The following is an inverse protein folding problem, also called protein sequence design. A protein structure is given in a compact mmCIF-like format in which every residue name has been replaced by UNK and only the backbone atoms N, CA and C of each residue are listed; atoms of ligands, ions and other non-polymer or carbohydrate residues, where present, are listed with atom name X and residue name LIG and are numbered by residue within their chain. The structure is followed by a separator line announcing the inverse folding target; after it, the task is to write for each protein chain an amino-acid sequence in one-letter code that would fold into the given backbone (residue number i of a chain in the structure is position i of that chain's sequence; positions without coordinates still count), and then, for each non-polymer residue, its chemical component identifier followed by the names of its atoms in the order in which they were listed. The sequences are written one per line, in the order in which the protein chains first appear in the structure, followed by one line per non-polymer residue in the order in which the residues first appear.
data_IF_347259856336
#
_entry.id   IF_347259856336
#
_cell.length_a   1.000
_cell.length_b   1.000
_cell.length_c   1.000
_cell.angle_alpha   90.00
_cell.angle_beta   90.00
_cell.angle_gamma   90.00
#
_symmetry.space_group_name_H-M   'P 1'
#
loop_
_entity.id
_entity.type
_entity.pdbx_description
1 polymer ?
#
# COMPACT_ATOMS: atom_id res chain seq x y z
N UNK A 1 -13.92 14.55 3.67
CA UNK A 1 -12.49 14.05 2.86
C UNK A 1 -11.77 13.21 3.54
N UNK A 2 -12.05 12.07 2.63
CA UNK A 2 -10.55 11.38 2.92
C UNK A 2 -9.67 11.71 2.76
N UNK A 3 -8.79 11.63 3.90
CA UNK A 3 -7.22 11.91 3.62
C UNK A 3 -6.68 10.30 3.53
N UNK A 4 -6.88 9.96 2.15
CA UNK A 4 -6.49 8.77 1.68
C UNK A 4 -4.79 9.59 1.23
N UNK A 5 -3.86 8.94 2.60
CA UNK A 5 -3.05 9.07 2.07
C UNK A 5 -2.32 8.54 0.78
N UNK A 6 -2.08 8.83 0.06
CA UNK A 6 -1.19 8.31 -1.23
C UNK A 6 -0.16 7.38 -0.45
N UNK A 7 -0.35 6.29 -0.29
CA UNK A 7 1.31 5.56 -0.04
C UNK A 7 1.49 4.86 -1.52
N UNK A 8 2.44 6.22 -1.92
CA UNK A 8 3.04 6.07 -3.21
C UNK A 8 4.08 5.75 -2.76
N UNK A 9 4.47 4.41 -2.79
CA UNK A 9 5.29 3.34 -2.41
C UNK A 9 6.23 3.00 -3.92
N UNK A 10 5.47 3.42 -4.81
CA UNK A 10 6.24 3.36 -6.21
C UNK A 10 6.62 4.71 -5.97
N UNK A 11 7.99 5.44 -5.90
CA UNK A 11 8.44 6.49 -6.58
C UNK A 11 7.85 6.71 -8.31
N UNK A 12 7.63 7.89 -8.74
CA UNK A 12 6.66 8.31 -9.85
C UNK A 12 7.94 7.78 -10.89
N UNK A 13 9.24 7.79 -10.51
CA UNK A 13 9.83 7.54 -11.60
C UNK A 13 10.79 6.20 -11.37
N UNK A 14 10.07 5.05 -12.09
CA UNK A 14 10.67 3.77 -12.62
C UNK A 14 12.43 4.27 -12.93
N UNK A 15 12.91 5.03 -13.52
CA UNK A 15 13.85 5.29 -14.42
C UNK A 15 14.92 6.85 -13.29
N UNK A 16 14.72 7.20 -12.32
CA UNK A 16 15.09 8.08 -11.63
C UNK A 16 16.01 7.64 -10.22
N UNK A 17 17.25 8.21 -10.47
CA UNK A 17 18.12 7.60 -9.18
C UNK A 17 17.04 8.23 -7.69
N UNK A 18 16.52 6.95 -7.04
CA UNK A 18 16.48 7.20 -5.77
C UNK A 18 17.06 7.80 -4.82
N UNK A 19 17.03 9.29 -4.71
CA UNK A 19 17.80 10.31 -3.57
C UNK A 19 17.00 10.51 -2.57
N UNK A 20 18.25 9.72 -1.49
CA UNK A 20 17.52 9.66 0.01
C UNK A 20 16.62 8.45 0.25
N UNK A 21 17.05 7.37 1.07
CA UNK A 21 16.32 6.63 1.79
C UNK A 21 15.82 7.26 2.68
N UNK A 22 13.95 7.79 1.99
CA UNK A 22 13.31 7.74 2.60
C UNK A 22 12.64 7.20 3.93
N UNK A 23 12.75 6.79 5.53
CA UNK A 23 12.20 6.42 6.14
C UNK A 23 10.58 6.04 5.96
N UNK A 24 9.81 5.86 5.35
CA UNK A 24 8.34 6.10 5.27
C UNK A 24 8.05 5.63 6.65
N UNK A 25 8.31 4.99 8.04
CA UNK A 25 7.91 5.17 8.90
C UNK A 25 7.74 6.05 9.59
N UNK A 26 8.94 7.01 9.74
CA UNK A 26 9.28 7.91 10.42
C UNK A 26 8.07 9.14 9.52
N UNK A 27 8.22 8.93 8.13
CA UNK A 27 7.32 9.94 7.34
C UNK A 27 5.62 9.89 8.04
N UNK A 28 5.04 8.57 7.99
CA UNK A 28 3.73 8.52 8.66
C UNK A 28 3.68 8.70 9.73
N UNK A 29 4.43 8.72 10.61
CA UNK A 29 4.56 9.12 12.25
C UNK A 29 4.28 10.39 12.08
N UNK A 30 5.26 11.28 11.54
CA UNK A 30 5.27 13.41 11.18
C UNK A 30 3.82 13.35 10.37
N UNK A 31 3.47 12.62 9.90
CA UNK A 31 1.81 12.69 9.51
C UNK A 31 0.45 12.75 9.89
N UNK A 32 1.07 11.97 11.54
CA UNK A 32 0.25 11.68 12.59
C UNK A 32 0.54 12.73 13.55
N UNK A 33 1.27 13.83 13.20
CA UNK A 33 1.79 14.39 14.64
C UNK A 33 2.63 13.78 15.88
N UNK A 34 2.84 13.08 15.59
CA UNK A 34 3.80 11.39 16.38
C UNK A 34 2.40 10.98 17.02
N UNK A 35 1.24 10.60 16.90
CA UNK A 35 0.54 10.05 17.67
C UNK A 35 0.08 8.36 16.69
N UNK A 36 1.01 7.96 17.06
CA UNK A 36 1.14 6.55 16.88
C UNK A 36 0.37 5.57 16.60
N UNK A 37 -0.63 5.75 17.77
CA UNK A 37 -1.99 4.79 17.91
C UNK A 37 -2.99 5.22 16.29
N UNK A 38 -3.00 6.61 16.15
CA UNK A 38 -3.62 7.35 14.78
C UNK A 38 -3.02 6.77 13.54
N UNK A 39 -1.31 6.50 13.83
CA UNK A 39 -1.07 6.03 12.58
C UNK A 39 -1.19 4.57 12.52
N UNK A 40 -0.97 3.65 13.59
CA UNK A 40 -1.30 2.55 12.94
C UNK A 40 -2.65 2.22 12.92
N UNK A 41 -3.59 2.69 13.38
CA UNK A 41 -5.40 2.74 12.92
C UNK A 41 -5.40 3.02 11.41
N UNK A 42 -4.77 4.19 10.66
CA UNK A 42 -4.90 4.63 9.46
C UNK A 42 -4.52 3.28 8.75
N UNK A 43 -3.50 3.12 9.05
CA UNK A 43 -2.38 1.67 7.98
C UNK A 43 -3.52 0.60 8.33
N UNK A 44 -3.93 0.36 9.51
CA UNK A 44 -4.71 -0.94 9.63
C UNK A 44 -5.96 -0.59 8.43
N UNK A 45 -6.61 0.47 8.24
CA UNK A 45 -7.56 0.63 7.33
C UNK A 45 -7.63 0.62 6.10
N UNK A 46 -6.11 1.11 5.72
CA UNK A 46 -5.32 1.06 4.65
C UNK A 46 -5.29 -0.26 3.96
N UNK A 47 -4.80 -1.25 4.68
CA UNK A 47 -4.49 -2.74 4.39
C UNK A 47 -5.82 -3.59 4.22
N UNK A 48 -7.07 -3.07 5.12
CA UNK A 48 -8.50 -3.52 4.90
C UNK A 48 -8.58 -3.09 3.72
N UNK A 49 -8.45 -1.87 3.13
CA UNK A 49 -8.74 -1.73 1.83
C UNK A 49 -8.63 -2.14 0.68
N UNK A 50 -6.92 -2.44 0.26
CA UNK A 50 -6.14 -2.49 -0.24
C UNK A 50 -6.44 -4.26 0.12
N UNK A 51 -6.84 -5.14 1.03
CA UNK A 51 -7.18 -6.42 0.79
C UNK A 51 -8.48 -6.46 0.23
N UNK A 52 -9.84 -6.01 0.31
CA UNK A 52 -11.04 -5.74 -0.50
C UNK A 52 -10.64 -5.36 -1.81
N UNK A 53 -9.85 -4.62 -2.40
CA UNK A 53 -9.44 -4.25 -3.78
C UNK A 53 -8.84 -5.62 -4.47
N UNK A 54 -8.16 -6.09 -3.87
CA UNK A 54 -7.43 -7.43 -4.16
C UNK A 54 -8.39 -8.45 -4.45
N UNK A 55 -9.03 -8.84 -3.62
CA UNK A 55 -10.48 -9.64 -3.57
C UNK A 55 -11.50 -9.73 -4.72
N UNK A 56 -11.65 -8.30 -4.89
CA UNK A 56 -12.68 -7.68 -5.75
C UNK A 56 -11.90 -7.97 -7.36
N UNK A 57 -10.83 -7.95 -7.40
CA UNK A 57 -9.52 -8.33 -8.45
C UNK A 57 -9.39 -9.48 -8.85
N UNK A 58 -9.36 -10.60 -7.71
CA UNK A 58 -9.17 -11.75 -7.60
C UNK A 58 -10.53 -12.74 -8.02
N UNK A 59 -12.29 -11.76 -8.21
CA UNK A 59 -12.87 -12.23 -8.51
C UNK A 59 -13.43 -11.91 -9.57
N UNK A 60 -12.67 -11.31 -10.74
CA UNK A 60 -12.94 -10.91 -11.68
C UNK A 60 -12.45 -10.73 -13.07
N UNK A 61 -10.85 -11.15 -12.44
CA UNK A 61 -9.66 -10.77 -13.69
C UNK A 61 -10.12 -12.91 -13.86
N UNK A 62 -9.70 -12.58 -15.20
CA UNK A 62 -9.70 -14.02 -15.84
C UNK A 62 -8.33 -14.64 -15.96
N UNK A 63 -8.29 -15.94 -16.06
CA UNK A 63 -7.10 -16.92 -15.59
C UNK A 63 -6.28 -16.55 -17.16
N UNK A 64 -6.79 -16.48 -18.18
CA UNK A 64 -5.89 -15.88 -19.65
C UNK A 64 -5.40 -14.37 -19.68
N UNK A 65 -6.03 -13.30 -18.62
CA UNK A 65 -5.59 -12.47 -18.36
C UNK A 65 -4.00 -12.20 -17.83
N UNK A 66 -3.85 -13.12 -16.76
CA UNK A 66 -2.64 -12.92 -15.89
C UNK A 66 -1.73 -13.70 -16.14
N UNK A 67 -1.85 -15.13 -17.43
CA UNK A 67 -1.29 -15.99 -17.20
C UNK A 67 -1.37 -17.21 -15.91
N UNK A 68 -2.58 -16.82 -15.50
CA UNK A 68 -3.01 -17.51 -14.07
C UNK A 68 -1.99 -17.40 -12.86
N UNK A 69 -1.17 -16.09 -12.71
CA UNK A 69 -0.95 -15.71 -11.93
C UNK A 69 -2.47 -14.77 -11.20
N UNK A 70 -1.97 -15.42 -9.95
CA UNK A 70 -3.42 -14.86 -8.66
C UNK A 70 -2.80 -13.88 -7.75
N UNK A 71 -3.52 -12.78 -7.25
CA UNK A 71 -2.89 -11.93 -5.72
C UNK A 71 -2.70 -13.18 -4.60
N UNK A 72 -1.70 -12.63 -3.94
CA UNK A 72 -1.63 -13.11 -2.11
C UNK A 72 -1.36 -12.10 -1.70
N UNK A 73 -2.53 -12.85 -0.32
CA UNK A 73 -2.51 -11.99 0.57
C UNK A 73 -1.70 -12.06 2.07
N UNK A 74 -0.45 -12.88 1.91
CA UNK A 74 0.23 -13.02 2.89
C UNK A 74 1.94 -12.81 2.51
N UNK A 75 2.83 -11.81 2.73
CA UNK A 75 3.93 -11.57 2.14
C UNK A 75 4.75 -13.29 2.44
N UNK A 76 6.18 -13.75 1.19
CA UNK A 76 6.32 -14.87 2.40
C UNK A 76 7.60 -14.27 3.16
N UNK A 77 7.40 -15.28 4.06
CA UNK A 77 8.57 -14.78 5.37
C UNK A 77 9.95 -14.63 4.92
#
# INVERSE_FOLDING_TARGET
MSQQLAFNIYPDDINGPVSGEVDLAAAVLAAHDGDALSAIRNLMADADFLRDQLYRASKVMSQGMVRGWRPRYERPA
#
